data_IF_095096161303
#
_entry.id   IF_095096161303
#
_cell.length_a   1.000
_cell.length_b   1.000
_cell.length_c   1.000
_cell.angle_alpha   90.00
_cell.angle_beta   90.00
_cell.angle_gamma   90.00
#
_symmetry.space_group_name_H-M   'P 1'
#
loop_
_entity.id
_entity.type
_entity.pdbx_description
1 polymer ?
#
# COMPACT_ATOMS: atom_id res chain seq x y z
N UNK A 1 -31.69 -59.26 18.36
CA UNK A 1 -30.65 -58.64 19.38
C UNK A 1 -30.04 -57.50 18.25
N UNK A 2 -30.05 -57.39 16.92
CA UNK A 2 -29.33 -56.44 15.72
C UNK A 2 -29.97 -54.43 16.12
N UNK A 3 -31.36 -54.72 16.19
CA UNK A 3 -31.88 -53.15 16.32
C UNK A 3 -31.18 -52.53 17.56
N UNK A 4 -31.84 -52.96 18.87
CA UNK A 4 -31.19 -51.85 20.02
C UNK A 4 -29.63 -52.08 20.44
N UNK A 5 -28.63 -52.89 20.02
CA UNK A 5 -26.83 -52.28 19.84
C UNK A 5 -26.63 -51.48 18.68
N UNK A 6 -27.39 -51.28 17.75
CA UNK A 6 -27.06 -50.63 16.90
C UNK A 6 -27.81 -48.78 17.21
N UNK A 7 -28.92 -48.76 17.68
CA UNK A 7 -29.11 -47.54 18.53
C UNK A 7 -28.88 -47.28 19.55
N UNK A 8 -28.54 -48.06 19.96
CA UNK A 8 -27.36 -47.76 21.37
C UNK A 8 -25.34 -46.91 20.97
N UNK A 9 -25.07 -48.07 20.40
CA UNK A 9 -24.15 -47.42 19.54
C UNK A 9 -24.13 -45.74 18.99
N UNK A 10 -24.91 -45.63 18.26
CA UNK A 10 -25.54 -44.67 17.72
C UNK A 10 -25.47 -43.04 18.42
N UNK A 11 -26.39 -43.75 19.60
CA UNK A 11 -26.42 -42.98 20.61
C UNK A 11 -25.10 -42.06 21.23
N UNK A 12 -24.97 -43.33 22.11
CA UNK A 12 -23.36 -43.18 22.38
C UNK A 12 -22.09 -42.30 21.55
N UNK A 13 -22.21 -42.83 20.54
CA UNK A 13 -21.45 -41.77 19.61
C UNK A 13 -21.69 -40.74 19.47
N UNK A 14 -23.03 -39.88 19.45
CA UNK A 14 -23.77 -38.78 19.38
C UNK A 14 -23.65 -37.96 21.01
N UNK A 15 -23.40 -38.57 22.10
CA UNK A 15 -23.14 -38.36 22.90
C UNK A 15 -21.72 -38.24 23.38
N UNK A 16 -20.74 -38.79 22.94
CA UNK A 16 -19.72 -38.77 22.92
C UNK A 16 -18.88 -37.80 22.11
N UNK A 17 -19.31 -37.92 20.93
CA UNK A 17 -19.30 -36.78 20.32
C UNK A 17 -19.81 -34.88 20.85
N UNK A 18 -20.81 -35.38 22.01
CA UNK A 18 -21.32 -33.63 22.33
C UNK A 18 -20.77 -33.62 23.69
N UNK A 19 -20.10 -34.64 24.13
CA UNK A 19 -19.14 -34.69 25.46
C UNK A 19 -17.76 -34.20 25.27
N UNK A 20 -17.20 -34.64 23.72
CA UNK A 20 -16.17 -34.22 23.40
C UNK A 20 -16.30 -32.77 22.81
N UNK A 21 -17.67 -32.20 22.38
CA UNK A 21 -17.48 -31.13 22.05
C UNK A 21 -17.79 -29.78 22.91
N UNK A 22 -18.46 -30.37 24.30
CA UNK A 22 -18.31 -29.32 25.51
C UNK A 22 -16.98 -29.42 26.26
N UNK A 23 -15.98 -30.88 26.17
CA UNK A 23 -14.84 -30.36 26.62
C UNK A 23 -13.67 -29.59 25.94
N UNK A 24 -14.14 -29.70 24.94
CA UNK A 24 -13.17 -28.67 23.98
C UNK A 24 -13.40 -27.41 23.88
N UNK A 25 -14.72 -27.15 23.38
CA UNK A 25 -14.65 -25.35 23.78
C UNK A 25 -14.70 -25.12 25.44
N UNK A 26 -14.30 -25.86 26.58
CA UNK A 26 -14.53 -25.36 27.57
C UNK A 26 -13.01 -25.35 28.34
N UNK A 27 -12.09 -26.01 26.98
CA UNK A 27 -10.64 -25.56 27.05
C UNK A 27 -10.00 -23.95 26.16
N UNK A 28 -10.59 -23.78 25.14
CA UNK A 28 -10.59 -22.72 24.71
C UNK A 28 -11.00 -21.35 25.25
N UNK A 29 -12.45 -21.91 26.12
CA UNK A 29 -12.97 -20.60 26.96
C UNK A 29 -11.96 -20.10 27.80
N UNK A 30 -11.14 -21.66 28.92
CA UNK A 30 -10.28 -21.30 29.90
C UNK A 30 -9.20 -20.22 29.65
N UNK A 31 -8.46 -21.05 28.32
CA UNK A 31 -7.30 -20.03 27.98
C UNK A 31 -7.19 -18.59 27.77
N UNK A 32 -8.60 -18.30 26.54
CA UNK A 32 -8.72 -16.94 26.11
C UNK A 32 -9.13 -16.40 27.60
N UNK A 33 -10.18 -16.63 28.28
CA UNK A 33 -10.47 -16.06 30.08
C UNK A 33 -9.39 -15.51 30.76
N UNK A 34 -8.13 -16.83 30.84
CA UNK A 34 -6.79 -16.34 31.40
C UNK A 34 -6.27 -15.32 30.85
N UNK A 35 -6.16 -15.68 30.07
CA UNK A 35 -5.01 -14.58 29.11
C UNK A 35 -5.88 -12.88 29.54
N UNK A 36 -7.48 -13.01 29.29
CA UNK A 36 -7.49 -11.71 29.53
C UNK A 36 -7.62 -10.92 30.93
N UNK A 37 -7.75 -11.85 32.04
CA UNK A 37 -7.77 -11.60 32.95
C UNK A 37 -6.21 -11.24 33.60
N UNK A 38 -5.43 -12.00 32.76
CA UNK A 38 -3.47 -11.08 32.68
C UNK A 38 -3.67 -10.18 31.83
N UNK A 39 -4.21 -9.60 31.33
CA UNK A 39 -4.27 -8.44 30.04
C UNK A 39 -4.64 -7.26 30.89
N UNK A 40 -6.21 -7.46 31.27
CA UNK A 40 -6.92 -6.78 32.70
C UNK A 40 -5.80 -6.20 34.30
N UNK A 41 -5.14 -7.37 34.11
CA UNK A 41 -4.50 -7.22 35.39
C UNK A 41 -3.40 -6.12 35.16
N UNK A 42 -2.89 -6.48 34.20
CA UNK A 42 -1.60 -5.71 33.78
C UNK A 42 -2.29 -3.97 33.54
N UNK A 43 -3.59 -3.59 32.98
CA UNK A 43 -3.93 -2.21 33.07
C UNK A 43 -3.98 -1.92 33.84
N UNK A 44 -4.49 -2.38 35.51
CA UNK A 44 -4.64 -2.26 36.22
C UNK A 44 -2.84 -1.62 37.57
N UNK A 45 -2.15 -2.68 36.83
CA UNK A 45 -1.19 -2.37 37.80
C UNK A 45 0.06 -1.45 36.95
N UNK A 46 0.19 -1.64 35.86
CA UNK A 46 0.92 -1.56 34.90
C UNK A 46 2.73 -1.98 35.61
N UNK A 47 2.76 -3.08 36.44
CA UNK A 47 4.16 -3.31 36.64
C UNK A 47 4.43 -4.57 35.21
N UNK A 48 6.02 -4.47 35.26
CA UNK A 48 6.89 -4.95 34.35
C UNK A 48 6.60 -6.83 34.43
N UNK A 49 6.80 -7.26 35.98
CA UNK A 49 6.35 -8.56 35.89
C UNK A 49 4.83 -8.98 35.08
N UNK A 50 3.70 -8.17 35.19
CA UNK A 50 2.86 -8.63 34.14
C UNK A 50 2.71 -8.95 33.19
N UNK A 51 3.56 -8.10 32.71
CA UNK A 51 4.13 -8.09 31.44
C UNK A 51 4.82 -9.16 30.77
N UNK A 52 5.90 -10.26 32.01
CA UNK A 52 6.28 -11.06 31.33
C UNK A 52 5.16 -12.30 31.36
N UNK A 53 4.14 -11.97 32.81
CA UNK A 53 2.88 -12.83 32.74
C UNK A 53 1.58 -12.97 31.30
N UNK A 54 1.88 -11.61 30.27
CA UNK A 54 1.32 -11.74 29.75
C UNK A 54 2.12 -12.32 28.52
N UNK A 55 3.16 -12.31 28.02
CA UNK A 55 4.13 -13.43 27.47
C UNK A 55 3.78 -14.60 27.60
N UNK A 56 4.09 -14.81 29.00
CA UNK A 56 3.88 -16.56 28.77
C UNK A 56 2.46 -16.92 28.67
N UNK A 57 0.96 -16.26 28.93
CA UNK A 57 -0.22 -16.71 28.22
C UNK A 57 -0.68 -16.25 26.88
N UNK A 58 0.24 -15.32 26.50
CA UNK A 58 0.53 -15.26 24.78
C UNK A 58 1.12 -16.66 23.80
N UNK A 59 2.18 -17.04 24.64
CA UNK A 59 2.60 -18.00 23.97
C UNK A 59 2.17 -19.61 24.12
N UNK A 60 1.01 -19.97 25.23
CA UNK A 60 0.53 -20.94 25.41
C UNK A 60 -0.92 -20.81 23.84
N UNK A 61 -1.76 -19.89 24.03
CA UNK A 61 -2.40 -19.67 22.69
C UNK A 61 -1.76 -19.48 21.44
N UNK A 62 -0.69 -18.94 21.77
CA UNK A 62 -0.06 -19.14 20.39
C UNK A 62 0.43 -20.18 19.75
N UNK A 63 1.01 -21.59 20.69
CA UNK A 63 1.13 -22.76 20.41
C UNK A 63 0.25 -23.82 20.15
N UNK A 64 -1.48 -23.14 20.74
CA UNK A 64 -2.57 -23.63 20.80
C UNK A 64 -3.06 -23.50 19.79
N UNK A 65 -2.80 -22.96 18.86
CA UNK A 65 -2.69 -22.49 17.02
C UNK A 65 -2.04 -22.78 16.27
N UNK A 66 -0.49 -22.53 16.43
CA UNK A 66 0.20 -22.66 15.39
C UNK A 66 1.49 -23.54 15.85
N UNK A 67 1.40 -24.62 16.60
CA UNK A 67 2.16 -25.75 17.05
C UNK A 67 2.65 -26.55 15.79
N UNK A 68 3.78 -26.40 15.26
CA UNK A 68 4.22 -27.24 14.15
C UNK A 68 4.55 -28.73 14.66
N UNK A 69 4.50 -29.33 15.90
CA UNK A 69 4.69 -30.88 16.30
C UNK A 69 3.40 -31.46 16.41
N UNK A 70 2.54 -30.75 16.69
CA UNK A 70 1.16 -31.33 16.91
C UNK A 70 0.47 -30.43 16.77
N UNK A 71 0.38 -30.66 15.24
CA UNK A 71 -1.09 -29.98 14.60
C UNK A 71 -2.54 -30.20 14.94
N UNK A 72 -2.55 -28.67 15.29
CA UNK A 72 -3.95 -28.46 15.93
C UNK A 72 -5.38 -28.37 14.58
N UNK A 73 -6.19 -29.47 15.40
CA UNK A 73 -7.20 -29.41 14.55
C UNK A 73 -8.40 -27.97 14.12
N UNK A 74 -8.16 -28.48 12.78
CA UNK A 74 -8.73 -27.21 12.29
C UNK A 74 -10.55 -26.32 13.40
N UNK A 75 -10.98 -27.50 13.53
CA UNK A 75 -11.96 -27.05 14.44
C UNK A 75 -11.42 -26.29 15.97
N UNK A 76 -10.37 -26.59 16.54
CA UNK A 76 -9.83 -26.22 17.75
C UNK A 76 -9.56 -24.59 17.54
N UNK A 77 -9.18 -24.35 16.37
CA UNK A 77 -8.71 -22.75 15.56
C UNK A 77 -9.69 -22.20 15.64
N UNK A 78 -11.20 -22.91 14.90
CA UNK A 78 -12.33 -21.87 14.73
C UNK A 78 -13.02 -21.73 16.48
N UNK A 79 -12.75 -22.51 17.42
CA UNK A 79 -13.53 -22.71 18.68
C UNK A 79 -12.85 -21.28 19.29
N UNK A 80 -10.88 -21.51 19.04
CA UNK A 80 -10.49 -20.08 19.80
C UNK A 80 -10.70 -18.95 18.90
N UNK A 81 -10.77 -19.00 17.81
CA UNK A 81 -10.83 -17.43 17.19
C UNK A 81 -12.57 -17.16 17.59
N UNK A 82 -13.27 -17.83 17.36
CA UNK A 82 -14.50 -17.40 18.05
C UNK A 82 -14.45 -16.82 19.43
N UNK A 83 -14.20 -17.56 20.44
CA UNK A 83 -13.93 -17.65 21.55
C UNK A 83 -12.95 -16.06 21.95
N UNK A 84 -11.95 -15.43 21.24
CA UNK A 84 -11.47 -14.04 21.08
C UNK A 84 -12.33 -13.04 20.07
N UNK A 85 -13.19 -13.49 19.49
CA UNK A 85 -14.05 -12.72 18.70
C UNK A 85 -15.39 -11.94 20.12
N UNK A 86 -15.57 -13.19 20.85
CA UNK A 86 -16.94 -12.90 21.69
C UNK A 86 -16.68 -12.34 23.00
N UNK A 87 -15.16 -11.65 22.94
CA UNK A 87 -14.39 -11.13 24.40
C UNK A 87 -13.87 -10.18 23.58
N UNK A 88 -14.48 -8.78 23.29
CA UNK A 88 -13.98 -8.01 21.99
C UNK A 88 -12.74 -7.06 22.58
N UNK A 89 -12.41 -6.97 24.30
CA UNK A 89 -11.38 -6.80 25.17
C UNK A 89 -10.07 -7.04 24.87
N UNK A 90 -10.06 -8.75 24.56
CA UNK A 90 -8.68 -9.14 24.39
C UNK A 90 -8.15 -8.97 23.43
N UNK A 91 -8.58 -8.84 22.19
CA UNK A 91 -7.94 -7.90 20.97
C UNK A 91 -7.30 -6.44 21.30
N UNK A 92 -8.51 -5.63 21.99
CA UNK A 92 -8.19 -4.21 22.40
C UNK A 92 -6.80 -4.20 23.53
N UNK A 93 -7.01 -4.82 24.08
CA UNK A 93 -5.53 -5.10 25.48
C UNK A 93 -4.41 -5.23 24.72
N UNK A 94 -4.48 -6.38 23.84
CA UNK A 94 -3.51 -7.26 22.84
C UNK A 94 -2.24 -6.20 22.25
N UNK A 95 -3.04 -5.17 21.74
CA UNK A 95 -3.11 -4.11 20.79
C UNK A 95 -2.11 -3.22 22.01
N UNK A 96 -2.98 -2.41 23.14
CA UNK A 96 -2.42 -2.06 23.81
C UNK A 96 -0.71 -2.45 24.12
N UNK A 97 -1.03 -3.66 25.19
CA UNK A 97 0.05 -3.86 25.58
C UNK A 97 1.49 -4.25 24.29
N UNK A 98 0.95 -4.42 22.92
CA UNK A 98 2.03 -4.95 21.88
C UNK A 98 3.35 -3.64 22.19
N UNK A 99 3.09 -2.59 22.24
CA UNK A 99 4.03 -1.83 21.92
C UNK A 99 5.30 -1.89 23.05
N UNK A 100 4.77 -2.27 24.71
CA UNK A 100 5.16 -2.73 26.05
C UNK A 100 5.81 -4.12 26.08
N UNK A 101 5.41 -5.19 24.75
CA UNK A 101 6.13 -6.23 25.03
C UNK A 101 7.62 -6.60 24.26
N UNK A 102 7.98 -7.94 24.93
CA UNK A 102 9.45 -8.13 23.92
C UNK A 102 9.48 -8.88 22.68
N UNK A 103 10.05 -8.49 21.63
CA UNK A 103 10.22 -8.52 19.94
C UNK A 103 9.22 -10.10 19.85
N UNK A 104 9.76 -11.21 20.55
CA UNK A 104 9.05 -12.48 20.41
C UNK A 104 7.46 -12.62 20.63
N UNK A 105 6.81 -11.70 21.71
CA UNK A 105 5.94 -11.29 22.30
C UNK A 105 5.34 -10.53 20.97
N UNK A 106 5.90 -9.45 20.18
CA UNK A 106 5.30 -8.65 19.53
C UNK A 106 4.78 -9.43 18.29
N UNK A 107 5.99 -10.57 17.71
CA UNK A 107 5.55 -11.85 16.54
C UNK A 107 4.30 -12.62 17.01
N UNK A 108 3.88 -13.03 18.09
CA UNK A 108 2.97 -13.91 18.28
C UNK A 108 1.73 -13.16 18.41
N UNK A 109 2.05 -12.29 19.37
CA UNK A 109 0.65 -11.18 18.93
C UNK A 109 -0.13 -10.53 17.65
N UNK A 110 0.94 -10.57 16.87
CA UNK A 110 0.94 -9.99 15.25
C UNK A 110 0.30 -11.64 14.44
N UNK A 111 0.66 -12.31 14.42
CA UNK A 111 0.60 -13.78 13.90
C UNK A 111 -0.80 -14.21 14.61
N UNK A 112 -1.22 -13.76 16.07
CA UNK A 112 -2.63 -14.30 16.74
C UNK A 112 -3.64 -13.13 15.76
N UNK A 113 -3.55 -11.77 15.55
CA UNK A 113 -3.97 -10.96 15.22
C UNK A 113 -4.64 -11.26 13.24
N UNK A 114 -2.99 -11.33 12.53
CA UNK A 114 -3.61 -12.23 11.35
C UNK A 114 -4.47 -13.11 11.32
N UNK A 115 -4.07 -13.87 12.33
CA UNK A 115 -5.46 -15.54 12.26
C UNK A 115 -6.29 -15.24 12.36
N UNK A 116 -6.81 -14.08 13.75
CA UNK A 116 -8.36 -14.06 13.59
C UNK A 116 -8.65 -13.29 12.59
N UNK A 117 -8.38 -12.55 11.99
CA UNK A 117 -8.72 -11.85 10.78
C UNK A 117 -8.76 -12.51 9.42
N UNK A 118 -7.90 -13.51 9.26
CA UNK A 118 -7.55 -14.09 8.13
C UNK A 118 -9.35 -15.39 8.34
N UNK A 119 -8.94 -16.14 9.19
CA UNK A 119 -9.86 -17.38 9.50
C UNK A 119 -11.36 -17.05 9.82
N UNK A 120 -11.76 -15.81 10.56
CA UNK A 120 -13.17 -15.18 10.46
C UNK A 120 -13.53 -14.24 9.11
N UNK A 121 -12.77 -14.20 8.17
CA UNK A 121 -13.16 -13.51 6.65
C UNK A 121 -13.42 -14.76 5.93
N UNK A 122 -13.43 -16.06 6.41
CA UNK A 122 -13.93 -16.76 5.54
C UNK A 122 -15.02 -17.67 5.72
N UNK A 123 -15.97 -17.00 6.82
CA UNK A 123 -17.24 -17.20 7.63
C UNK A 123 -18.71 -16.66 7.13
N UNK A 124 -18.29 -15.96 5.65
CA UNK A 124 -19.73 -15.57 5.21
C UNK A 124 -20.37 -16.68 4.81
N UNK A 125 -21.47 -16.96 5.33
CA UNK A 125 -22.93 -18.19 5.09
C UNK A 125 -22.99 -18.61 3.62
N UNK A 126 -22.25 -17.71 2.69
CA UNK A 126 -22.76 -17.61 1.60
C UNK A 126 -22.19 -18.12 0.17
N UNK A 127 -21.30 -18.94 0.58
CA UNK A 127 -20.50 -19.15 -0.99
C UNK A 127 -20.08 -20.69 -0.69
N UNK A 128 -21.10 -21.37 -1.23
CA UNK A 128 -20.36 -23.13 -1.28
C UNK A 128 -20.07 -22.88 -2.85
N UNK A 129 -19.44 -22.15 -3.01
CA UNK A 129 -18.30 -21.85 -4.59
C UNK A 129 -17.24 -21.09 -3.98
N UNK A 130 -16.09 -21.33 -4.39
CA UNK A 130 -14.80 -21.04 -3.91
C UNK A 130 -14.53 -19.70 -4.75
N UNK A 131 -14.73 -18.61 -3.79
CA UNK A 131 -14.73 -17.23 -4.48
C UNK A 131 -13.27 -17.04 -5.49
N UNK A 132 -13.55 -16.87 -6.81
CA UNK A 132 -12.53 -15.86 -7.48
C UNK A 132 -12.50 -14.51 -7.11
N UNK A 133 -11.31 -14.55 -6.69
CA UNK A 133 -10.60 -12.92 -6.42
C UNK A 133 -11.25 -11.43 -5.66
N UNK A 134 -12.34 -11.84 -5.93
CA UNK A 134 -13.16 -10.59 -5.55
C UNK A 134 -13.08 -10.25 -3.85
N UNK A 135 -12.89 -8.92 -3.69
CA UNK A 135 -12.18 -8.43 -2.48
C UNK A 135 -12.68 -8.99 -1.22
N UNK A 136 -12.03 -9.44 -0.25
CA UNK A 136 -11.92 -9.99 1.11
C UNK A 136 -13.14 -9.00 1.82
N UNK A 137 -14.08 -9.23 2.15
CA UNK A 137 -15.00 -8.64 2.93
C UNK A 137 -14.83 -8.89 4.38
N UNK A 138 -14.61 -8.61 5.39
CA UNK A 138 -14.68 -9.01 6.49
C UNK A 138 -15.91 -9.40 7.34
N UNK A 139 -16.23 -10.33 7.63
CA UNK A 139 -17.52 -10.81 8.45
C UNK A 139 -17.63 -9.32 9.82
N UNK A 140 -19.34 -8.89 9.73
CA UNK A 140 -19.91 -7.92 10.10
C UNK A 140 -19.13 -8.18 11.69
N UNK A 141 -18.70 -9.90 12.34
CA UNK A 141 -18.21 -9.16 13.78
C UNK A 141 -16.48 -9.06 13.85
N UNK A 142 -15.90 -9.23 12.34
CA UNK A 142 -14.44 -8.60 12.50
C UNK A 142 -14.14 -7.25 12.53
N UNK A 143 -15.41 -6.79 11.49
CA UNK A 143 -15.38 -5.10 11.26
C UNK A 143 -15.63 -4.43 12.63
N UNK A 144 -16.79 -5.23 13.06
CA UNK A 144 -17.62 -4.32 15.10
C UNK A 144 -16.08 -4.10 15.65
N UNK A 145 -14.92 -5.26 15.45
CA UNK A 145 -14.21 -5.33 16.31
C UNK A 145 -12.74 -4.91 15.46
N UNK A 146 -12.75 -4.64 15.02
CA UNK A 146 -11.62 -3.63 14.80
C UNK A 146 -12.17 -2.29 14.60
N UNK A 147 -13.34 -1.80 14.41
CA UNK A 147 -13.64 -0.78 14.72
C UNK A 147 -13.59 -0.11 16.42
N UNK A 148 -13.77 -1.64 17.00
CA UNK A 148 -13.43 -1.46 18.44
C UNK A 148 -12.49 -0.76 19.07
N UNK A 149 -11.20 -0.98 18.17
CA UNK A 149 -9.89 -1.31 18.41
C UNK A 149 -9.31 0.11 17.84
N UNK A 150 -10.54 0.85 17.05
CA UNK A 150 -9.35 1.78 16.12
C UNK A 150 -8.66 2.97 16.80
N UNK A 151 -8.64 3.25 18.47
CA UNK A 151 -7.84 4.30 18.57
C UNK A 151 -6.64 3.44 19.05
N UNK A 152 -6.23 2.37 19.50
CA UNK A 152 -5.20 1.56 19.60
C UNK A 152 -4.31 1.04 17.78
N UNK A 153 -5.15 1.20 17.12
CA UNK A 153 -4.64 1.14 15.84
C UNK A 153 -4.51 2.32 14.92
N UNK A 154 -4.95 3.49 14.98
CA UNK A 154 -4.15 4.67 15.71
C UNK A 154 -2.87 5.26 16.13
N UNK A 155 -3.32 4.57 17.46
CA UNK A 155 -2.01 4.80 18.22
C UNK A 155 -0.54 4.27 17.79
N UNK A 156 -0.62 3.32 17.03
CA UNK A 156 0.69 2.26 16.05
C UNK A 156 0.37 2.86 15.34
N UNK A 157 0.25 3.53 14.12
CA UNK A 157 0.81 4.44 13.15
C UNK A 157 0.64 5.80 13.67
N UNK A 158 0.56 6.45 14.87
CA UNK A 158 1.24 7.39 15.24
C UNK A 158 2.05 7.28 15.96
N UNK A 159 2.69 6.20 16.64
CA UNK A 159 3.90 6.17 17.74
C UNK A 159 4.84 4.35 17.39
N UNK A 160 3.96 3.80 16.21
CA UNK A 160 4.64 2.71 16.18
C UNK A 160 6.00 2.40 15.34
N UNK A 161 6.12 3.19 14.59
CA UNK A 161 7.18 3.57 13.81
C UNK A 161 8.61 4.25 14.39
N UNK A 162 8.20 4.65 15.67
CA UNK A 162 9.59 5.12 16.08
C UNK A 162 10.39 4.03 17.15
N UNK A 163 9.69 2.79 16.55
CA UNK A 163 10.55 1.53 17.37
C UNK A 163 10.99 0.85 16.33
N UNK A 164 12.38 1.06 15.18
CA UNK A 164 12.99 0.34 14.50
C UNK A 164 12.47 -1.34 14.35
N UNK A 165 12.96 -1.88 15.00
CA UNK A 165 12.88 -3.35 15.33
C UNK A 165 12.00 -3.97 15.43
N UNK A 166 10.18 -3.42 15.50
CA UNK A 166 9.14 -3.53 15.67
C UNK A 166 8.07 -3.23 14.42
N UNK A 167 8.60 -2.09 13.27
CA UNK A 167 7.89 -1.72 11.87
C UNK A 167 7.48 -2.59 10.88
N UNK A 168 7.96 -4.01 10.94
CA UNK A 168 7.31 -4.92 9.86
C UNK A 168 6.06 -5.34 10.28
N UNK A 169 6.43 -5.72 11.93
CA UNK A 169 4.92 -6.22 12.86
C UNK A 169 3.97 -4.74 12.63
N UNK A 170 3.86 -3.63 13.10
CA UNK A 170 3.06 -2.66 13.08
C UNK A 170 2.66 -2.43 11.38
N UNK A 171 3.20 -2.64 10.37
CA UNK A 171 2.76 -3.02 8.88
C UNK A 171 1.76 -3.81 8.35
N UNK A 172 2.06 -4.70 9.24
CA UNK A 172 1.23 -5.97 9.18
C UNK A 172 -0.11 -6.10 9.57
N UNK A 173 -0.18 -5.53 10.78
CA UNK A 173 -1.33 -5.31 11.72
C UNK A 173 -2.20 -3.74 10.78
N UNK A 174 -1.65 -2.89 10.27
CA UNK A 174 -2.17 -2.24 9.22
C UNK A 174 -2.90 -2.89 8.12
N UNK A 175 -1.95 -3.93 7.40
CA UNK A 175 -2.06 -3.36 6.27
C UNK A 175 -3.61 -4.64 6.16
N UNK A 176 -3.76 -5.33 7.38
CA UNK A 176 -5.21 -6.11 7.93
C UNK A 176 -6.53 -5.01 7.66
N UNK A 177 -6.01 -4.21 8.70
CA UNK A 177 -7.16 -3.15 9.23
C UNK A 177 -7.45 -2.25 7.82
N UNK A 178 -6.51 -1.79 7.17
CA UNK A 178 -6.91 -1.02 5.94
C UNK A 178 -7.48 -1.64 4.45
N UNK A 179 -8.04 -3.42 5.01
CA UNK A 179 -8.91 -3.48 3.50
C UNK A 179 -9.94 -3.49 4.13
N UNK A 180 -10.44 -2.99 4.68
CA UNK A 180 -12.16 -2.61 4.56
C UNK A 180 -12.56 -1.08 4.61
N UNK A 181 -13.02 -0.48 4.31
CA UNK A 181 -13.31 0.56 3.58
C UNK A 181 -14.14 1.51 4.72
N UNK A 182 -14.75 0.59 6.06
CA UNK A 182 -15.17 1.35 7.43
C UNK A 182 -13.71 1.75 8.55
N UNK A 183 -12.93 0.65 8.18
CA UNK A 183 -11.77 1.09 8.94
C UNK A 183 -10.53 1.77 8.75
N UNK A 184 -10.49 2.06 7.00
CA UNK A 184 -10.01 2.84 6.48
C UNK A 184 -10.44 4.28 6.77
N UNK A 185 -11.85 4.94 6.69
CA UNK A 185 -12.08 5.85 6.72
C UNK A 185 -11.96 6.43 8.01
N UNK A 186 -11.64 5.71 9.03
CA UNK A 186 -11.20 6.04 10.52
C UNK A 186 -10.29 6.04 10.81
N UNK A 187 -8.94 5.74 10.02
CA UNK A 187 -7.88 6.24 9.83
C UNK A 187 -7.52 7.66 9.27
N UNK A 188 -8.40 7.62 7.96
CA UNK A 188 -7.94 8.94 7.16
C UNK A 188 -9.39 10.16 7.81
N UNK A 189 -10.02 9.62 8.98
CA UNK A 189 -10.93 11.07 9.86
C UNK A 189 -9.91 11.92 10.02
N UNK A 190 -9.79 13.21 9.40
CA UNK A 190 -9.38 14.25 9.70
C UNK A 190 -10.29 15.09 9.97
N UNK A 191 -10.87 15.88 11.01
CA UNK A 191 -11.83 17.28 10.91
C UNK A 191 -11.19 18.70 10.13
N UNK A 192 -9.76 18.60 9.63
CA UNK A 192 -9.47 19.79 9.21
C UNK A 192 -9.51 20.60 11.08
N UNK A 193 -7.49 20.94 11.30
CA UNK A 193 -7.35 22.20 11.75
C UNK A 193 -8.91 22.71 12.74
N UNK A 194 -9.24 22.84 13.86
CA UNK A 194 -10.05 23.33 14.94
C UNK A 194 -9.07 24.62 14.93
N UNK A 195 -9.55 26.03 14.69
CA UNK A 195 -8.94 26.76 15.16
C UNK A 195 -8.55 27.29 16.72
N UNK A 196 -8.37 26.36 17.19
CA UNK A 196 -8.58 26.13 18.76
C UNK A 196 -7.20 25.66 19.42
N UNK A 197 -6.22 25.20 18.51
CA UNK A 197 -4.80 24.91 19.45
C UNK A 197 -4.82 24.16 20.04
N UNK A 198 -5.64 23.05 20.09
CA UNK A 198 -5.96 21.76 21.14
C UNK A 198 -6.29 20.81 20.20
N UNK A 199 -5.61 20.28 19.52
CA UNK A 199 -5.15 19.14 19.08
C UNK A 199 -6.01 18.13 19.56
N UNK A 200 -7.12 17.25 19.72
CA UNK A 200 -7.70 16.17 20.01
C UNK A 200 -6.04 15.12 19.65
N UNK A 201 -5.41 14.53 20.61
CA UNK A 201 -3.99 13.79 19.72
C UNK A 201 -3.99 12.95 18.60
N UNK A 202 -5.24 12.34 18.86
CA UNK A 202 -5.35 11.14 17.33
C UNK A 202 -6.29 11.41 16.14
N UNK A 203 -6.44 12.95 15.54
CA UNK A 203 -7.32 13.21 14.55
C UNK A 203 -5.84 13.16 13.49
N UNK A 204 -6.30 13.07 12.19
CA UNK A 204 -5.58 13.49 10.93
C UNK A 204 -4.34 12.42 11.01
N UNK A 205 -4.01 11.15 11.98
CA UNK A 205 -2.50 10.50 12.02
C UNK A 205 -2.14 10.41 10.68
N UNK A 206 -2.85 9.95 9.66
CA UNK A 206 -2.25 9.81 8.34
C UNK A 206 -1.13 11.12 7.46
N UNK A 207 -1.20 12.38 8.14
CA UNK A 207 -0.74 13.12 8.44
C UNK A 207 0.99 12.32 9.12
N UNK A 208 1.20 11.76 9.99
CA UNK A 208 2.34 12.05 10.64
C UNK A 208 2.88 11.28 9.58
N UNK A 209 2.16 10.48 8.77
CA UNK A 209 3.50 9.26 7.69
C UNK A 209 3.90 9.89 7.05
N UNK A 210 3.38 11.27 6.52
CA UNK A 210 3.96 12.35 5.56
C UNK A 210 5.41 12.94 6.34
N UNK A 211 5.19 13.61 7.73
CA UNK A 211 5.49 14.03 8.29
C UNK A 211 7.10 13.30 8.58
N UNK A 212 6.72 11.97 9.49
CA UNK A 212 7.99 11.13 9.16
C UNK A 212 8.85 10.57 8.30
N UNK A 213 8.25 10.64 6.68
CA UNK A 213 8.66 10.32 5.57
C UNK A 213 9.91 11.60 4.71
N UNK A 214 9.07 12.93 5.25
CA UNK A 214 9.52 14.12 5.12
C UNK A 214 10.51 15.16 5.71
N UNK A 215 10.93 14.32 6.75
CA UNK A 215 12.30 14.82 8.01
C UNK A 215 11.71 16.21 8.38
N UNK A 216 10.23 16.53 8.40
CA UNK A 216 9.83 18.05 8.56
C UNK A 216 10.55 18.36 10.35
N UNK A 217 10.70 17.42 10.95
CA UNK A 217 11.08 17.58 12.14
C UNK A 217 12.13 17.19 12.71
N UNK A 218 13.34 17.43 11.53
CA UNK A 218 14.99 17.48 11.59
C UNK A 218 15.40 15.61 12.21
N UNK A 219 14.30 14.80 12.31
CA UNK A 219 14.78 13.44 13.30
C UNK A 219 15.41 12.90 11.92
N UNK A 220 16.24 11.70 12.15
CA UNK A 220 16.70 11.38 10.51
C UNK A 220 16.44 9.62 11.03
N UNK A 221 15.22 9.19 10.24
CA UNK A 221 14.95 7.80 10.71
C UNK A 221 15.83 6.49 9.76
N UNK A 222 15.80 5.48 10.32
CA UNK A 222 16.93 4.23 9.76
C UNK A 222 15.94 4.09 8.68
N UNK A 223 16.92 3.13 7.80
CA UNK A 223 16.17 3.16 6.19
C UNK A 223 15.14 2.19 6.36
N UNK A 224 15.63 1.13 7.27
CA UNK A 224 14.21 0.19 6.94
C UNK A 224 13.00 0.52 7.20
N UNK A 225 13.08 1.64 8.73
CA UNK A 225 11.93 2.40 8.81
C UNK A 225 10.96 3.46 7.97
N UNK A 226 11.97 3.76 6.80
CA UNK A 226 11.94 4.95 6.18
C UNK A 226 11.26 4.01 4.86
N UNK A 227 11.86 2.65 4.83
CA UNK A 227 11.32 1.38 3.84
C UNK A 227 9.50 1.30 4.44
N UNK A 228 9.56 0.77 5.69
CA UNK A 228 8.23 0.32 6.22
C UNK A 228 7.23 1.17 6.31
N UNK A 229 7.78 2.65 6.78
CA UNK A 229 6.81 3.91 6.52
C UNK A 229 6.41 4.27 5.12
N UNK A 230 7.21 4.44 4.42
CA UNK A 230 6.84 4.22 2.82
C UNK A 230 5.62 3.14 2.44
N UNK A 231 5.95 1.86 3.00
CA UNK A 231 5.05 0.70 2.06
C UNK A 231 3.54 0.74 3.21
N UNK A 232 3.58 1.35 3.89
CA UNK A 232 2.22 1.70 4.69
C UNK A 232 1.32 3.24 3.87
N UNK A 233 2.23 4.13 3.50
CA UNK A 233 1.99 4.90 3.05
C UNK A 233 0.75 4.63 1.38
N UNK A 234 1.51 3.37 0.68
CA UNK A 234 1.40 2.54 -0.48
C UNK A 234 0.28 2.09 0.08
N UNK A 235 -0.21 1.97 1.04
CA UNK A 235 -0.99 0.84 1.27
C UNK A 235 -1.82 1.47 1.44
N UNK A 236 -2.17 2.40 2.00
CA UNK A 236 -3.24 3.44 2.28
C UNK A 236 -3.75 4.04 1.16
N UNK A 237 -2.70 4.72 0.12
CA UNK A 237 -3.04 5.80 -1.16
C UNK A 237 -3.19 4.86 -2.73
N UNK A 238 -2.31 3.47 -2.53
CA UNK A 238 -2.05 2.65 -3.83
C UNK A 238 -3.53 2.06 -3.93
N UNK A 239 -3.96 1.73 -2.73
CA UNK A 239 -5.53 1.26 -3.40
C UNK A 239 -6.53 2.11 -3.66
N UNK A 240 -7.23 1.37 -5.05
CA UNK A 240 -8.70 2.20 -5.15
C UNK A 240 -9.71 2.59 -3.99
N UNK A 241 -9.81 2.56 -3.11
CA UNK A 241 -10.90 2.92 -2.06
C UNK A 241 -11.77 4.28 -2.47
N UNK A 242 -12.63 4.27 -2.06
CA UNK A 242 -13.60 5.63 -2.50
C UNK A 242 -13.12 6.08 -1.27
N UNK A 243 -13.33 5.55 0.10
CA UNK A 243 -12.32 6.99 1.19
C UNK A 243 -11.31 7.47 0.96
N UNK A 244 -10.36 6.62 0.33
CA UNK A 244 -8.83 7.75 -0.02
C UNK A 244 -9.09 8.71 -1.15
N UNK A 245 -10.32 8.37 -1.69
CA UNK A 245 -10.63 9.74 -3.22
C UNK A 245 -11.40 10.58 -2.32
N UNK A 246 -12.38 10.27 -1.89
CA UNK A 246 -13.06 11.60 -0.81
C UNK A 246 -12.07 11.97 -0.08
N UNK A 247 -10.90 11.60 0.37
CA UNK A 247 -10.15 12.51 1.82
C UNK A 247 -8.86 13.16 0.70
N UNK A 248 -8.67 12.85 -0.28
CA UNK A 248 -7.89 13.14 -1.15
C UNK A 248 -8.60 14.67 -2.10
N UNK A 249 -9.77 14.40 -2.48
CA UNK A 249 -10.75 15.44 -2.41
C UNK A 249 -10.69 16.83 -2.12
N UNK A 250 -11.45 16.21 -0.26
CA UNK A 250 -11.52 17.12 0.72
C UNK A 250 -10.25 18.16 0.94
N UNK A 251 -9.29 17.32 1.02
CA UNK A 251 -7.65 17.71 1.49
C UNK A 251 -6.86 17.76 0.40
N UNK A 252 -7.39 18.31 -0.88
CA UNK A 252 -6.21 18.32 -2.08
C UNK A 252 -5.10 19.25 -2.01
N UNK A 253 -5.17 20.44 -1.36
CA UNK A 253 -4.24 21.37 -0.99
C UNK A 253 -3.04 20.48 -0.28
N UNK A 254 -3.37 20.34 0.76
CA UNK A 254 -2.47 19.86 1.95
C UNK A 254 -1.70 18.41 1.59
N UNK A 255 -2.68 17.88 0.88
CA UNK A 255 -2.16 16.19 0.41
C UNK A 255 -1.18 16.64 -1.13
N UNK A 256 -1.38 17.37 -1.66
CA UNK A 256 -0.86 18.00 -3.06
C UNK A 256 0.81 18.33 -2.24
N UNK A 257 0.71 19.19 -1.04
CA UNK A 257 2.05 20.22 -1.09
C UNK A 257 2.60 18.62 -0.36
N UNK A 258 2.01 17.99 0.75
CA UNK A 258 2.68 16.36 1.31
C UNK A 258 3.17 15.78 0.00
N UNK A 259 2.74 15.27 -0.74
CA UNK A 259 3.54 14.76 -2.06
C UNK A 259 4.86 15.38 -2.91
N UNK A 260 4.26 16.82 -2.74
CA UNK A 260 5.65 18.08 -3.38
C UNK A 260 6.32 17.42 -2.67
N UNK A 261 6.90 17.47 -1.33
CA UNK A 261 8.12 17.59 -0.47
C UNK A 261 8.18 16.17 -0.31
N UNK A 262 7.54 15.09 -0.76
CA UNK A 262 8.05 13.98 -0.71
C UNK A 262 8.78 13.29 -2.15
N UNK A 263 8.65 13.85 -3.30
CA UNK A 263 9.37 14.02 -4.53
C UNK A 263 10.65 15.02 -4.05
N UNK A 264 10.31 16.14 -3.79
CA UNK A 264 11.72 17.00 -3.18
C UNK A 264 12.50 16.46 -2.27
N UNK A 265 12.13 15.04 -1.80
CA UNK A 265 12.87 14.72 -0.53
C UNK A 265 14.54 14.51 -1.04
N UNK A 266 15.85 14.57 -0.40
CA UNK A 266 17.19 14.12 -0.42
C UNK A 266 17.27 12.95 -0.50
N UNK A 267 16.37 12.31 0.05
CA UNK A 267 16.09 10.76 0.34
C UNK A 267 15.50 10.20 -0.79
N UNK A 268 16.63 9.38 -1.76
CA UNK A 268 16.68 8.78 -3.31
C UNK A 268 15.45 7.71 -2.96
N UNK A 269 15.22 7.08 -2.60
CA UNK A 269 14.33 5.86 -1.83
C UNK A 269 13.05 6.30 -2.29
N UNK A 270 12.58 7.41 -0.90
CA UNK A 270 11.90 8.00 -0.88
C UNK A 270 10.70 9.11 -2.18
N UNK A 271 12.03 9.97 -2.94
CA UNK A 271 12.15 10.38 -3.68
C UNK A 271 11.23 9.88 -4.84
N UNK A 272 11.91 8.50 -5.49
CA UNK A 272 11.75 7.37 -6.72
C UNK A 272 10.56 6.59 -6.47
N UNK A 273 9.98 6.59 -5.10
CA UNK A 273 9.16 5.95 -4.79
C UNK A 273 7.67 6.62 -4.70
N UNK A 274 7.83 8.15 -4.42
CA UNK A 274 6.74 9.42 -4.40
C UNK A 274 6.60 9.51 -5.90
N UNK A 275 7.39 9.63 -6.75
CA UNK A 275 6.93 10.07 -7.91
C UNK A 275 6.14 8.72 -8.84
N UNK A 276 6.70 7.35 -7.95
CA UNK A 276 5.86 6.01 -8.68
C UNK A 276 4.26 5.85 -7.91
N UNK A 277 4.55 6.35 -6.70
CA UNK A 277 3.13 6.10 -6.14
C UNK A 277 2.07 7.18 -6.53
N UNK A 278 2.88 8.70 -6.94
CA UNK A 278 2.10 9.31 -7.78
C UNK A 278 1.53 9.44 -8.95
N UNK A 279 2.31 8.58 -9.84
CA UNK A 279 1.41 7.80 -11.01
C UNK A 279 0.73 6.45 -10.99
N UNK A 280 0.81 5.76 -9.83
CA UNK A 280 -0.33 4.80 -9.54
C UNK A 280 -1.79 5.63 -9.24
N UNK A 281 -1.48 6.26 -8.75
CA UNK A 281 -2.50 7.36 -7.77
C UNK A 281 -3.20 8.08 -9.39
N UNK A 282 -2.60 8.23 -10.24
CA UNK A 282 -3.35 8.90 -11.67
C UNK A 282 -3.51 7.89 -12.25
N UNK A 283 -2.66 7.23 -12.49
CA UNK A 283 -3.66 6.00 -13.51
C UNK A 283 -4.56 5.55 -13.29
N UNK A 284 -5.76 5.67 -11.99
CA UNK A 284 -6.90 5.07 -11.63
C UNK A 284 -7.70 6.15 -11.77
N UNK A 285 -8.50 5.14 -12.44
CA UNK A 285 -9.93 6.34 -13.42
C UNK A 285 -10.67 6.74 -12.04
N UNK A 286 -10.86 6.79 -10.77
CA UNK A 286 -11.64 7.14 -9.93
C UNK A 286 -10.98 8.68 -9.76
N UNK A 287 -9.69 9.08 -9.89
CA UNK A 287 -9.04 9.59 -9.60
C UNK A 287 -8.78 10.84 -10.82
N UNK A 288 -9.40 10.52 -11.53
CA UNK A 288 -9.47 11.49 -12.82
C UNK A 288 -9.24 13.12 -12.63
N UNK A 289 -10.61 13.59 -11.63
CA UNK A 289 -10.69 15.01 -11.15
C UNK A 289 -9.33 15.32 -10.36
N UNK A 290 -9.11 14.91 -9.67
CA UNK A 290 -7.88 15.26 -8.96
C UNK A 290 -6.62 15.40 -9.39
N UNK A 291 -6.73 14.05 -10.44
CA UNK A 291 -5.70 14.49 -11.91
C UNK A 291 -5.32 15.41 -12.42
N UNK A 292 -6.81 15.55 -13.03
CA UNK A 292 -6.68 16.59 -14.05
C UNK A 292 -6.28 18.17 -13.29
N UNK A 293 -6.91 18.60 -12.30
CA UNK A 293 -7.00 19.73 -11.08
C UNK A 293 -5.46 19.97 -11.13
N UNK A 294 -4.68 18.60 -10.76
CA UNK A 294 -2.83 18.60 -10.33
C UNK A 294 -2.38 18.33 -11.66
N UNK A 295 -2.24 18.28 -12.31
CA UNK A 295 -1.59 17.74 -13.79
C UNK A 295 -1.45 19.40 -14.67
N UNK A 296 -2.82 20.31 -14.36
CA UNK A 296 -2.93 21.75 -15.08
C UNK A 296 -1.57 22.52 -14.52
N UNK A 297 -1.59 22.40 -13.11
CA UNK A 297 -0.54 23.39 -11.86
C UNK A 297 0.85 23.25 -12.90
N UNK A 298 1.56 24.60 -13.16
CA UNK A 298 2.49 25.02 -13.47
C UNK A 298 3.52 24.46 -12.47
N UNK A 299 3.28 24.71 -11.01
CA UNK A 299 4.37 24.20 -9.96
C UNK A 299 4.56 22.73 -10.10
N UNK A 300 3.49 22.06 -10.52
CA UNK A 300 3.84 19.98 -10.56
C UNK A 300 4.82 19.94 -11.86
N UNK A 301 4.88 20.66 -13.19
CA UNK A 301 5.11 20.39 -14.40
C UNK A 301 6.97 21.03 -13.79
N UNK A 302 7.18 21.71 -13.02
CA UNK A 302 8.28 22.22 -12.55
C UNK A 302 9.52 20.94 -11.66
N UNK A 303 8.60 20.68 -10.76
CA UNK A 303 8.78 19.54 -10.26
C UNK A 303 9.14 17.98 -10.82
N UNK A 304 8.51 18.09 -11.75
CA UNK A 304 9.07 16.71 -12.78
C UNK A 304 10.09 17.01 -13.25
N UNK A 305 10.12 18.13 -14.19
CA UNK A 305 11.30 18.71 -14.82
C UNK A 305 12.79 18.68 -14.07
N UNK A 306 12.18 18.83 -12.68
CA UNK A 306 13.36 19.08 -11.88
C UNK A 306 13.95 17.25 -11.33
N UNK A 307 13.16 17.15 -11.25
CA UNK A 307 13.23 14.88 -11.05
C UNK A 307 14.03 14.29 -12.28
N UNK A 308 13.60 15.34 -13.39
CA UNK A 308 14.47 14.66 -14.42
C UNK A 308 15.87 15.21 -14.81
N UNK A 309 16.13 15.85 -14.07
CA UNK A 309 17.68 16.00 -14.04
C UNK A 309 18.13 15.70 -12.44
N UNK A 310 18.05 14.40 -12.16
CA UNK A 310 18.09 13.66 -11.20
C UNK A 310 19.38 13.16 -11.57
N UNK A 311 20.47 12.83 -10.93
CA UNK A 311 21.43 11.68 -11.14
C UNK A 311 21.26 10.58 -10.71
N UNK A 312 19.96 9.55 -10.85
CA UNK A 312 19.76 9.19 -10.01
C UNK A 312 18.98 8.50 -11.02
N UNK A 313 19.30 7.15 -12.23
CA UNK A 313 17.99 6.82 -13.01
C UNK A 313 16.45 6.34 -12.50
N UNK A 314 16.63 5.70 -11.33
CA UNK A 314 15.19 5.57 -11.08
C UNK A 314 14.35 6.56 -11.03
N UNK A 315 14.73 7.59 -10.64
CA UNK A 315 13.84 8.77 -10.52
C UNK A 315 13.81 9.23 -11.62
N UNK A 316 14.73 9.68 -12.79
CA UNK A 316 14.37 9.96 -13.76
C UNK A 316 14.12 9.10 -15.19
N UNK A 317 13.67 7.88 -14.59
CA UNK A 317 12.75 6.98 -14.83
C UNK A 317 11.62 7.05 -14.74
N UNK A 318 10.75 7.47 -13.50
CA UNK A 318 9.79 7.50 -12.57
C UNK A 318 9.30 8.76 -13.10
N UNK A 319 9.50 10.24 -13.22
CA UNK A 319 9.72 11.46 -14.06
C UNK A 319 9.45 11.57 -15.34
N UNK A 320 9.79 10.42 -15.84
CA UNK A 320 9.61 10.37 -17.23
C UNK A 320 7.86 10.49 -17.55
N UNK A 321 8.01 9.02 -16.78
CA UNK A 321 6.17 8.16 -16.94
C UNK A 321 6.04 9.14 -16.22
N UNK A 322 5.64 10.10 -15.32
CA UNK A 322 4.80 11.08 -15.09
C UNK A 322 4.73 12.28 -15.93
N UNK A 323 5.85 12.63 -16.41
CA UNK A 323 5.35 14.12 -17.79
C UNK A 323 5.05 13.12 -18.82
N UNK A 324 4.56 11.67 -19.42
CA UNK A 324 4.01 11.46 -20.32
C UNK A 324 2.53 11.49 -19.76
N UNK A 325 2.10 11.15 -18.59
CA UNK A 325 0.57 11.89 -18.08
C UNK A 325 0.58 13.65 -18.83
N UNK A 326 1.16 13.99 -18.11
CA UNK A 326 1.38 15.69 -18.71
C UNK A 326 1.31 16.06 -20.02
N UNK A 327 1.63 15.27 -21.11
CA UNK A 327 2.01 15.26 -22.16
C UNK A 327 0.52 14.87 -22.65
N UNK A 328 0.03 13.97 -22.24
CA UNK A 328 -1.16 13.48 -22.60
C UNK A 328 -2.76 14.43 -22.44
N UNK A 329 -2.36 15.13 -21.48
CA UNK A 329 -3.33 15.98 -21.08
C UNK A 329 -3.90 16.90 -21.68
N UNK A 330 -5.07 16.18 -22.18
CA UNK A 330 -5.58 17.81 -23.26
C UNK A 330 -5.98 19.00 -22.62
N UNK A 331 -6.44 19.38 -21.23
CA UNK A 331 -6.73 19.93 -20.46
C UNK A 331 -5.11 20.66 -20.31
N UNK A 332 -3.82 20.85 -20.62
CA UNK A 332 -2.85 21.34 -19.97
C UNK A 332 -3.04 22.75 -20.64
N UNK A 333 -2.92 23.69 -19.15
CA UNK A 333 -2.94 24.90 -19.10
C UNK A 333 -1.61 25.60 -20.52
N UNK A 334 -2.06 27.17 -20.76
CA UNK A 334 -1.22 27.64 -22.04
C UNK A 334 0.78 27.50 -21.78
N UNK A 335 0.26 28.17 -20.24
CA UNK A 335 2.01 27.58 -19.99
C UNK A 335 2.94 26.40 -19.59
N UNK A 336 1.64 25.29 -19.90
CA UNK A 336 2.35 24.07 -20.01
C UNK A 336 2.72 23.79 -21.76
N UNK A 337 1.58 24.13 -22.22
CA UNK A 337 1.74 24.05 -23.62
C UNK A 337 2.70 24.68 -24.16
N UNK A 338 3.16 25.56 -24.02
CA UNK A 338 4.09 26.70 -24.20
C UNK A 338 5.44 25.95 -24.17
N UNK A 339 5.69 25.29 -22.69
CA UNK A 339 7.04 24.46 -22.18
C UNK A 339 7.06 23.28 -22.88
N UNK A 340 6.13 22.22 -22.98
CA UNK A 340 6.47 21.59 -24.10
C UNK A 340 6.69 21.64 -25.59
N UNK A 341 6.19 22.72 -26.15
CA UNK A 341 6.73 23.14 -27.61
C UNK A 341 7.60 23.59 -27.33
N UNK A 342 8.29 24.72 -26.54
CA UNK A 342 9.64 25.09 -26.68
C UNK A 342 10.75 24.12 -26.07
N UNK A 343 10.81 23.30 -25.87
CA UNK A 343 11.83 22.21 -24.81
C UNK A 343 11.34 20.94 -26.24
N UNK A 344 10.71 20.93 -26.76
CA UNK A 344 10.48 19.40 -27.50
C UNK A 344 11.43 18.94 -27.85
N UNK A 345 12.50 19.69 -28.62
CA UNK A 345 13.26 19.06 -29.29
C UNK A 345 14.83 18.47 -28.22
N UNK A 346 14.38 19.31 -27.11
CA UNK A 346 15.73 19.06 -25.95
C UNK A 346 15.20 17.90 -25.25
N UNK A 347 13.72 17.37 -25.09
CA UNK A 347 13.90 16.69 -24.28
C UNK A 347 13.47 15.18 -25.22
N UNK A 348 13.11 15.37 -26.24
CA UNK A 348 12.82 14.08 -26.89
C UNK A 348 14.89 13.76 -27.34
N UNK A 349 15.84 14.27 -27.28
CA UNK A 349 17.21 14.20 -27.53
C UNK A 349 17.45 13.49 -26.48
N UNK A 350 16.94 14.04 -25.27
CA UNK A 350 17.43 13.52 -24.14
C UNK A 350 16.90 12.38 -23.38
N UNK A 351 15.63 11.99 -23.89
CA UNK A 351 14.98 10.78 -24.06
C UNK A 351 15.86 9.64 -25.18
N UNK A 352 16.56 10.06 -25.94
CA UNK A 352 17.17 9.08 -27.06
C UNK A 352 18.33 8.90 -26.10
N UNK A 353 19.30 10.01 -25.83
CA UNK A 353 20.49 9.50 -25.07
C UNK A 353 20.53 8.93 -23.75
N UNK A 354 19.17 9.02 -22.60
CA UNK A 354 18.94 8.46 -21.75
C UNK A 354 18.43 6.63 -21.93
N UNK A 355 17.81 6.39 -23.75
CA UNK A 355 17.81 5.13 -23.76
C UNK A 355 18.92 4.71 -24.62
N UNK A 356 19.86 4.08 -24.43
CA UNK A 356 20.73 3.43 -24.81
C UNK A 356 20.02 2.00 -25.58
N UNK A 357 19.86 1.75 -26.92
CA UNK A 357 19.04 1.09 -27.88
C UNK A 357 19.47 0.06 -27.55
N UNK A 358 19.17 -0.94 -26.34
CA UNK A 358 19.30 -1.93 -25.77
C UNK A 358 18.17 -2.77 -25.92
N UNK A 359 17.82 -3.20 -27.41
CA UNK A 359 16.37 -3.75 -27.15
C UNK A 359 16.90 -5.16 -27.29
N UNK A 360 16.03 -5.95 -26.82
CA UNK A 360 16.39 -7.72 -26.61
C UNK A 360 17.71 -8.24 -25.99
N UNK A 361 17.41 -8.34 -24.47
CA UNK A 361 17.81 -9.41 -23.74
C UNK A 361 17.26 -9.70 -22.47
N UNK A 362 15.98 -9.48 -22.07
CA UNK A 362 14.95 -9.68 -20.69
C UNK A 362 15.66 -9.54 -19.41
N UNK A 363 15.99 -8.54 -19.22
CA UNK A 363 17.12 -7.90 -18.12
C UNK A 363 15.75 -6.91 -17.50
N UNK A 364 16.16 -6.27 -16.07
CA UNK A 364 15.24 -5.06 -15.19
C UNK A 364 15.92 -4.06 -15.89
N UNK A 365 16.86 -3.73 -16.48
CA UNK A 365 17.47 -2.25 -16.95
C UNK A 365 16.28 -2.01 -17.99
N UNK A 366 15.86 -3.68 -18.95
CA UNK A 366 14.77 -2.81 -20.08
C UNK A 366 13.31 -2.22 -19.79
N UNK A 367 12.85 -2.37 -18.69
CA UNK A 367 11.71 -1.52 -18.30
C UNK A 367 11.69 0.21 -17.59
N UNK A 368 12.98 0.36 -17.04
CA UNK A 368 13.43 1.57 -17.25
C UNK A 368 13.49 2.17 -18.28
N UNK A 369 14.32 1.90 -19.26
CA UNK A 369 14.67 2.63 -20.49
C UNK A 369 13.52 2.43 -21.66
N UNK A 370 12.92 1.45 -21.80
CA UNK A 370 11.53 1.49 -22.38
C UNK A 370 10.40 2.65 -22.10
N UNK A 371 10.59 3.25 -20.62
CA UNK A 371 9.92 4.47 -20.38
C UNK A 371 10.57 6.15 -20.93
N UNK A 372 11.76 5.71 -21.54
CA UNK A 372 12.20 7.19 -22.04
C UNK A 372 11.90 6.75 -23.38
N UNK A 373 12.44 5.62 -23.89
CA UNK A 373 11.78 5.40 -25.22
C UNK A 373 10.18 5.41 -25.68
N UNK A 374 9.01 5.24 -25.05
CA UNK A 374 7.47 5.63 -25.30
C UNK A 374 7.62 7.24 -24.79
N UNK A 375 8.70 8.05 -24.32
CA UNK A 375 8.51 9.28 -23.99
C UNK A 375 9.09 9.57 -25.59
N UNK A 376 9.72 9.54 -25.79
CA UNK A 376 10.65 10.13 -27.20
C UNK A 376 9.69 9.95 -28.41
N UNK A 377 8.64 8.97 -28.26
CA UNK A 377 8.03 8.52 -29.71
C UNK A 377 6.53 9.74 -29.27
N UNK A 378 6.37 9.75 -27.93
CA UNK A 378 4.81 10.46 -27.62
C UNK A 378 5.14 11.86 -27.95
N UNK A 379 6.39 12.26 -27.98
CA UNK A 379 6.72 13.70 -27.87
C UNK A 379 6.83 14.20 -29.47
N UNK A 380 7.22 12.92 -30.16
CA UNK A 380 7.54 12.96 -31.81
C UNK A 380 6.05 13.14 -32.08
N UNK A 381 4.86 12.07 -31.44
CA UNK A 381 3.99 12.38 -32.65
C UNK A 381 2.68 13.15 -31.90
N UNK A 382 2.85 14.24 -30.96
CA UNK A 382 2.18 15.17 -30.33
C UNK A 382 1.92 16.38 -30.73
N UNK A 383 2.60 16.93 -31.91
CA UNK A 383 2.08 18.18 -32.41
C UNK A 383 1.11 17.56 -33.57
N UNK A 384 0.51 15.66 -33.72
CA UNK A 384 -0.08 15.36 -34.82
C UNK A 384 -1.50 14.80 -34.07
N UNK A 385 -1.46 15.23 -32.84
CA UNK A 385 -3.16 14.99 -32.48
C UNK A 385 -3.92 16.08 -32.33
N UNK A 386 -5.17 16.53 -32.97
CA UNK A 386 -6.02 17.40 -32.68
C UNK A 386 -6.22 17.10 -31.63
N UNK A 387 -7.10 17.98 -30.80
CA UNK A 387 -7.87 17.94 -29.32
C UNK A 387 -8.91 16.74 -29.44
N UNK A 388 -8.67 15.76 -28.73
CA UNK A 388 -8.97 14.56 -28.82
C UNK A 388 -10.57 14.45 -28.52
N UNK A 389 -11.47 14.37 -30.08
CA UNK A 389 -13.21 14.40 -29.93
C UNK A 389 -13.78 13.97 -28.97
N UNK A 390 -14.57 13.83 -28.21
CA UNK A 390 -15.73 14.02 -27.08
C UNK A 390 -15.59 11.75 -27.33
N UNK A 391 -15.72 12.04 -28.95
CA UNK A 391 -16.13 10.52 -30.00
C UNK A 391 -14.88 9.46 -29.37
N UNK A 392 -13.41 10.51 -29.80
CA UNK A 392 -12.11 9.49 -29.80
C UNK A 392 -11.87 9.10 -28.11
N UNK A 393 -12.14 9.92 -26.81
CA UNK A 393 -12.01 9.60 -25.45
C UNK A 393 -12.77 8.54 -25.13
N UNK A 394 -14.16 8.61 -25.29
CA UNK A 394 -15.24 7.53 -25.16
C UNK A 394 -14.53 6.11 -26.12
N UNK A 395 -13.62 5.89 -27.07
CA UNK A 395 -13.22 5.12 -28.04
C UNK A 395 -12.25 4.67 -27.29
N UNK A 396 -11.38 5.52 -26.62
CA UNK A 396 -9.84 5.32 -25.82
C UNK A 396 -10.58 4.64 -24.36
N UNK A 397 -11.58 4.54 -23.74
CA UNK A 397 -12.60 4.09 -22.80
C UNK A 397 -12.93 2.74 -22.84
N UNK A 398 -13.55 2.44 -23.96
CA UNK A 398 -13.73 1.17 -24.87
C UNK A 398 -12.19 0.68 -25.15
N UNK A 399 -11.29 0.56 -25.67
CA UNK A 399 -10.00 0.23 -25.76
C UNK A 399 -9.38 -0.18 -24.39
N UNK A 400 -9.41 0.59 -23.36
CA UNK A 400 -8.85 0.66 -22.15
C UNK A 400 -9.67 -0.58 -21.28
N UNK A 401 -11.32 -0.82 -21.43
CA UNK A 401 -12.26 -2.22 -21.32
C UNK A 401 -11.81 -2.86 -21.80
N UNK A 402 -11.75 -3.35 -22.95
CA UNK A 402 -11.31 -4.42 -24.16
C UNK A 402 -9.97 -4.75 -23.36
N UNK A 403 -8.85 -4.48 -23.26
CA UNK A 403 -7.56 -4.75 -23.22
C UNK A 403 -8.11 -5.39 -21.51
N UNK A 404 -8.08 -4.68 -20.21
CA UNK A 404 -8.29 -5.31 -19.07
C UNK A 404 -9.48 -6.34 -19.12
N UNK A 405 -10.45 -6.73 -20.32
CA UNK A 405 -11.24 -8.09 -20.31
C UNK A 405 -9.80 -9.15 -21.06
N UNK A 406 -9.15 -8.84 -22.02
CA UNK A 406 -8.16 -9.76 -22.41
C UNK A 406 -7.20 -10.21 -21.63
N UNK A 407 -6.86 -9.37 -20.51
CA UNK A 407 -5.88 -9.54 -19.19
C UNK A 407 -6.39 -10.60 -18.54
N UNK A 408 -8.11 -10.37 -18.05
CA UNK A 408 -9.06 -10.56 -17.31
C UNK A 408 -8.50 -12.43 -17.95
N UNK A 409 -8.79 -12.28 -19.44
CA UNK A 409 -8.88 -13.88 -20.43
C UNK A 409 -7.87 -14.47 -20.40
N UNK A 410 -7.11 -14.06 -20.18
CA UNK A 410 -5.28 -14.11 -20.75
C UNK A 410 -4.60 -15.36 -19.06
N UNK A 411 -5.70 -15.11 -18.16
CA UNK A 411 -5.26 -15.79 -16.83
C UNK A 411 -5.46 -17.26 -16.74
N UNK A 412 -5.19 -17.83 -17.96
CA UNK A 412 -5.01 -19.81 -18.29
C UNK A 412 -3.75 -19.63 -18.17
N UNK A 413 -3.04 -20.62 -16.77
CA UNK A 413 -2.26 -21.23 -16.71
C UNK A 413 -1.12 -21.87 -17.38
N UNK A 414 -0.48 -21.43 -19.22
CA UNK A 414 0.08 -21.76 -19.11
C UNK A 414 1.54 -22.41 -18.61
N UNK A 415 1.12 -23.76 -18.85
CA UNK A 415 2.01 -24.91 -17.99
C UNK A 415 3.50 -24.73 -18.90
N UNK A 416 4.80 -25.08 -18.34
CA UNK A 416 5.93 -24.73 -19.23
C UNK A 416 6.40 -26.26 -19.86
N UNK A 417 6.40 -25.90 -21.21
CA UNK A 417 7.54 -27.07 -21.77
C UNK A 417 7.12 -26.76 -23.53
N UNK A 418 8.75 -26.78 -23.34
CA UNK A 418 9.04 -27.07 -25.20
C UNK A 418 9.73 -25.97 -25.95
N UNK A 419 10.88 -26.44 -25.96
CA UNK A 419 12.29 -26.42 -27.35
C UNK A 419 11.70 -24.84 -28.36
N UNK A 420 13.05 -23.96 -28.46
CA UNK A 420 13.65 -24.28 -29.80
C UNK A 420 15.07 -24.14 -29.58
N UNK A 421 15.84 -25.47 -30.23
CA UNK A 421 17.51 -24.84 -30.64
C UNK A 421 17.78 -24.35 -31.86
N UNK A 422 18.46 -23.87 -31.66
CA UNK A 422 18.82 -23.26 -33.20
C UNK A 422 19.51 -21.55 -33.42
N UNK A 423 19.85 -20.60 -32.40
CA UNK A 423 20.12 -19.66 -32.91
C UNK A 423 21.85 -19.60 -32.61
N UNK A 424 22.87 -18.94 -33.70
CA UNK A 424 23.65 -18.70 -34.19
C UNK A 424 24.43 -17.72 -32.84
N UNK A 425 25.59 -18.32 -32.17
CA UNK A 425 26.10 -17.21 -30.92
C UNK A 425 27.10 -16.18 -32.18
N UNK A 426 26.55 -15.42 -32.20
CA UNK A 426 27.43 -14.45 -32.86
C UNK A 426 28.67 -13.51 -31.48
N UNK A 427 29.90 -13.63 -31.87
CA UNK A 427 30.77 -13.14 -30.52
C UNK A 427 31.03 -11.81 -30.90
N UNK A 428 30.30 -10.81 -30.34
CA UNK A 428 30.83 -9.42 -30.39
C UNK A 428 31.38 -8.87 -29.00
N UNK A 429 32.80 -9.02 -28.95
CA UNK A 429 33.05 -8.03 -27.52
C UNK A 429 33.06 -6.50 -28.17
N UNK A 430 32.50 -5.61 -27.46
CA UNK A 430 32.92 -4.34 -27.49
C UNK A 430 32.92 -3.87 -25.81
N UNK A 431 33.96 -2.47 -26.10
CA UNK A 431 34.56 -2.19 -25.08
C UNK A 431 33.55 -1.07 -24.70
N UNK A 432 33.28 -0.79 -22.92
CA UNK A 432 32.65 0.35 -22.56
C UNK A 432 33.87 1.47 -22.67
N UNK A 433 32.85 2.66 -23.99
CA UNK A 433 33.10 3.96 -23.89
C UNK A 433 32.23 4.81 -22.96
N UNK A 434 32.26 5.27 -21.58
CA UNK A 434 30.82 5.94 -21.47
C UNK A 434 30.78 6.93 -21.51
N UNK A 435 29.65 7.70 -22.18
CA UNK A 435 29.29 8.44 -22.99
C UNK A 435 29.71 10.04 -22.36
N UNK A 436 30.99 10.59 -23.07
CA UNK A 436 31.07 12.22 -22.55
C UNK A 436 29.82 12.64 -23.10
N UNK A 437 29.67 13.99 -22.22
CA UNK A 437 28.20 14.83 -22.77
C UNK A 437 26.88 14.59 -22.22
N UNK A 438 26.92 14.41 -20.73
CA UNK A 438 25.96 15.50 -19.88
C UNK A 438 25.43 16.90 -20.30
N UNK A 439 26.13 17.37 -20.55
CA UNK A 439 25.82 18.81 -20.93
C UNK A 439 24.75 19.61 -21.11
N UNK A 440 24.04 19.02 -22.31
CA UNK A 440 22.81 19.38 -22.55
C UNK A 440 21.92 19.80 -21.82
N UNK A 441 21.99 18.79 -20.62
CA UNK A 441 20.61 19.86 -19.36
C UNK A 441 21.40 21.00 -18.95
N UNK A 442 22.34 21.15 -18.57
CA UNK A 442 22.70 22.29 -18.22
C UNK A 442 22.82 23.85 -18.24
N UNK A 443 21.93 23.65 -19.52
CA UNK A 443 21.60 24.53 -19.49
C UNK A 443 20.00 24.79 -19.26
N UNK A 444 19.72 25.94 -18.39
CA UNK A 444 18.47 25.76 -17.06
C UNK A 444 17.63 25.87 -18.28
N UNK A 445 16.17 25.00 -18.22
CA UNK A 445 15.13 24.82 -18.67
C UNK A 445 14.29 26.35 -18.90
N UNK A 446 14.43 26.62 -19.93
CA UNK A 446 13.84 28.06 -19.60
C UNK A 446 12.28 28.15 -19.49
N UNK A 447 12.04 28.62 -18.21
CA UNK A 447 10.54 29.22 -18.25
C UNK A 447 10.60 30.66 -18.44
N UNK A 448 9.39 30.48 -19.33
CA UNK A 448 9.16 31.97 -19.74
C UNK A 448 9.42 33.05 -18.92
N UNK A 449 9.73 34.18 -19.65
CA UNK A 449 10.19 35.63 -18.46
C UNK A 449 8.66 35.86 -18.18
N UNK A 450 7.97 36.25 -16.87
CA UNK A 450 7.15 36.87 -16.23
C UNK A 450 6.41 37.66 -17.41
N UNK A 451 5.43 38.19 -17.71
CA UNK A 451 5.18 39.47 -18.28
C UNK A 451 5.44 40.57 -17.17
N UNK A 452 6.40 41.61 -17.85
CA UNK A 452 6.47 42.94 -17.01
C UNK A 452 5.83 43.41 -16.56
N UNK A 453 5.70 43.25 -15.15
CA UNK A 453 4.64 44.31 -14.69
C UNK A 453 5.25 45.87 -15.11
N UNK A 454 4.19 46.32 -15.67
CA UNK A 454 4.29 48.24 -15.84
C UNK A 454 4.29 48.45 -14.91
N UNK A 455 5.60 49.17 -14.82
CA UNK A 455 6.22 50.33 -13.76
C UNK A 455 5.09 51.40 -13.35
N UNK A 456 4.31 51.25 -12.06
CA UNK A 456 4.11 51.89 -11.11
C UNK A 456 4.95 52.50 -10.86
N UNK A 457 5.36 53.88 -11.56
CA UNK A 457 6.22 55.26 -11.13
C UNK A 457 6.47 55.97 -11.59
#
# INVERSE_FOLDING_TARGET
MSKQLFRRFTFQHKEDLNHSMRDSGDNASKLVKSLLKTLEAYMNAKTPEKLADIGMKVDVVWHSVFDTEKATAPRKKYELAEEMLIRPDVLKLLLVAFRLVQIDVKRKIRDLYQFIIIWCSNDSTDSSVPRSRAKVKFSPKVRDQLFYCRAELIEIVVEGYDEPNSVDFYNDIIREYVKDDVCLMTLLEDEGRDHSGFATRKQGCVWEIFDRLTLTDGRIYPFDVTVATFDTLQLIFGNNHDAVHAFMDHHFDRFCQCVQKLIASSNFYVQAKSLRLLHDIFTTQRHFEIRSRWLAQTSFLRLVTLALLSNQKPVRAEAVTLLELIIENPHNSKPIKEFISKNKKSLITYCFDSSPVHYYRGNRIEAEDARFSRMAHKLLTWDQKQPISKKEEDEFMADEKLQQKMREEQTVPTTFQDFVEGLPTVSHEFHIQAPREMSLLREPMKFGVPPMAEKLQ
#
